data_IF_107847543439
#
_entry.id   IF_107847543439
#
_cell.length_a   1.000
_cell.length_b   1.000
_cell.length_c   1.000
_cell.angle_alpha   90.00
_cell.angle_beta   90.00
_cell.angle_gamma   90.00
#
_symmetry.space_group_name_H-M   'P 1'
#
loop_
_entity.id
_entity.type
_entity.pdbx_description
1 polymer ?
#
# COMPACT_ATOMS: atom_id res chain seq x y z
N UNK A 1 -45.62 -18.31 -59.12
CA UNK A 1 -45.83 -18.48 -58.00
C UNK A 1 -45.14 -19.57 -57.69
N UNK A 2 -43.95 -19.35 -57.33
CA UNK A 2 -43.08 -18.18 -55.67
C UNK A 2 -42.01 -18.02 -55.87
N UNK A 3 -41.58 -16.84 -55.82
CA UNK A 3 -39.88 -16.72 -55.60
C UNK A 3 -39.84 -16.97 -54.46
N UNK A 4 -38.60 -17.96 -54.12
CA UNK A 4 -37.36 -17.94 -53.03
C UNK A 4 -36.47 -17.28 -53.08
N UNK A 5 -36.12 -16.37 -52.72
CA UNK A 5 -34.86 -15.14 -52.37
C UNK A 5 -34.76 -15.08 -51.07
N UNK A 6 -34.50 -15.70 -50.25
CA UNK A 6 -33.50 -14.79 -49.03
C UNK A 6 -31.92 -15.62 -48.83
N UNK A 7 -31.15 -14.74 -48.53
CA UNK A 7 -29.96 -14.54 -47.62
C UNK A 7 -29.14 -15.26 -46.89
N UNK A 8 -28.39 -16.40 -47.24
CA UNK A 8 -27.17 -16.85 -46.27
C UNK A 8 -26.36 -15.80 -45.71
N UNK A 9 -26.61 -15.26 -44.30
CA UNK A 9 -26.39 -14.37 -43.64
C UNK A 9 -24.61 -14.99 -43.28
N UNK A 10 -23.67 -14.19 -44.12
CA UNK A 10 -22.36 -14.84 -43.51
C UNK A 10 -22.21 -13.57 -41.91
N UNK A 11 -22.02 -14.63 -41.07
CA UNK A 11 -21.40 -14.45 -39.56
C UNK A 11 -20.26 -14.15 -39.79
N UNK A 12 -20.22 -12.77 -39.76
CA UNK A 12 -18.82 -12.13 -40.22
C UNK A 12 -18.14 -12.20 -38.47
N UNK A 13 -16.89 -13.27 -37.45
CA UNK A 13 -16.59 -13.18 -36.34
C UNK A 13 -16.03 -12.12 -36.35
N UNK A 14 -16.43 -10.98 -35.27
CA UNK A 14 -16.01 -9.95 -34.87
C UNK A 14 -14.96 -10.58 -33.71
N UNK A 15 -14.31 -10.77 -34.00
CA UNK A 15 -13.04 -10.81 -32.93
C UNK A 15 -12.55 -9.35 -32.24
N UNK A 16 -12.96 -9.34 -31.31
CA UNK A 16 -13.07 -8.06 -30.23
C UNK A 16 -11.68 -8.27 -29.15
N UNK A 17 -10.91 -7.93 -29.92
CA UNK A 17 -9.88 -7.54 -28.80
C UNK A 17 -10.00 -6.49 -27.79
N UNK A 18 -10.00 -6.79 -26.51
CA UNK A 18 -10.19 -6.04 -25.74
C UNK A 18 -8.90 -5.87 -24.87
N UNK A 19 -7.95 -4.94 -25.94
CA UNK A 19 -7.09 -4.51 -24.89
C UNK A 19 -7.21 -4.10 -23.44
N UNK A 20 -7.07 -4.93 -22.73
CA UNK A 20 -7.57 -4.37 -21.14
C UNK A 20 -6.22 -3.34 -20.42
N UNK A 21 -6.80 -2.53 -20.42
CA UNK A 21 -5.83 -1.37 -19.58
C UNK A 21 -6.12 -1.40 -18.27
N UNK A 22 -5.40 -2.41 -17.42
CA UNK A 22 -5.31 -2.48 -16.09
C UNK A 22 -4.46 -1.38 -15.54
N UNK A 23 -4.88 -0.11 -15.05
CA UNK A 23 -4.59 1.24 -14.53
C UNK A 23 -4.16 0.61 -13.02
N UNK A 24 -2.99 0.79 -13.32
CA UNK A 24 -2.42 0.52 -11.43
C UNK A 24 -2.76 1.83 -10.70
N UNK A 25 -3.46 1.21 -9.60
CA UNK A 25 -3.91 1.73 -8.16
C UNK A 25 -2.57 2.95 -8.41
N UNK A 26 -3.34 4.50 -7.59
CA UNK A 26 -2.74 5.31 -7.10
C UNK A 26 -1.44 5.06 -6.32
N UNK A 27 -0.12 5.57 -5.99
CA UNK A 27 0.75 5.57 -4.54
C UNK A 27 -0.23 6.05 -3.58
N UNK A 28 -0.64 5.53 -2.80
CA UNK A 28 -0.89 6.21 -1.11
C UNK A 28 -0.18 6.68 -0.51
N UNK A 29 -0.31 7.81 0.81
CA UNK A 29 1.05 8.49 1.57
C UNK A 29 0.46 8.46 2.66
N UNK A 30 0.88 7.55 3.72
CA UNK A 30 0.68 7.50 5.20
C UNK A 30 0.92 8.23 5.99
N UNK A 31 0.32 9.42 6.33
CA UNK A 31 0.96 10.11 7.51
C UNK A 31 0.70 9.72 8.61
N UNK A 32 2.05 9.88 9.76
CA UNK A 32 1.99 9.13 10.68
C UNK A 32 2.15 10.38 12.05
N UNK A 33 1.39 10.18 13.18
CA UNK A 33 1.70 11.37 13.94
C UNK A 33 0.66 12.35 14.50
N UNK A 34 1.12 12.57 15.54
CA UNK A 34 -0.02 14.07 16.22
C UNK A 34 -1.50 14.65 15.24
N UNK A 35 -2.54 14.25 15.23
CA UNK A 35 -3.66 15.12 14.47
C UNK A 35 -3.79 14.23 13.22
N UNK A 36 -3.62 12.94 12.90
CA UNK A 36 -2.95 12.19 11.58
C UNK A 36 -3.91 11.40 11.92
N UNK A 37 -4.00 10.59 10.47
CA UNK A 37 -5.36 9.28 10.53
C UNK A 37 -4.61 7.99 11.49
N UNK A 38 -3.54 8.36 10.77
CA UNK A 38 -2.28 6.87 11.95
C UNK A 38 -1.86 8.14 12.92
N UNK A 39 -2.35 7.58 14.27
CA UNK A 39 -1.85 8.59 15.14
C UNK A 39 -0.45 7.91 15.82
N UNK A 40 -0.21 6.24 15.68
CA UNK A 40 1.28 5.64 15.93
C UNK A 40 1.65 4.68 14.88
N UNK A 41 3.20 4.65 14.76
CA UNK A 41 3.47 3.27 13.52
C UNK A 41 2.84 2.02 13.55
N UNK A 42 2.37 1.82 14.74
CA UNK A 42 1.72 0.49 14.61
C UNK A 42 0.09 0.75 14.02
N UNK A 43 -0.41 1.83 14.01
CA UNK A 43 -1.60 1.85 13.28
C UNK A 43 -1.49 1.95 11.44
N UNK A 44 -0.05 1.64 11.04
CA UNK A 44 0.03 1.98 9.39
C UNK A 44 -0.24 0.51 9.09
N UNK A 45 -1.35 -0.17 8.33
CA UNK A 45 -1.25 -1.41 7.39
C UNK A 45 -0.09 -1.85 6.99
N UNK A 46 0.88 -1.76 7.47
CA UNK A 46 2.02 -2.22 7.21
C UNK A 46 1.86 -3.91 5.79
N UNK A 47 0.97 -4.26 6.26
CA UNK A 47 0.70 -5.83 5.38
C UNK A 47 0.28 -5.31 3.79
N UNK A 48 -0.74 -4.00 3.86
CA UNK A 48 -1.51 -3.94 2.87
C UNK A 48 -0.79 -2.57 1.60
N UNK A 49 0.42 -2.34 2.22
CA UNK A 49 1.57 -1.27 1.00
C UNK A 49 1.40 -2.03 -0.11
N UNK A 50 1.46 -0.84 -1.11
CA UNK A 50 1.57 -1.32 -2.68
C UNK A 50 2.52 -0.76 -2.96
N UNK A 51 3.24 -1.20 -4.20
CA UNK A 51 4.30 -0.47 -5.03
C UNK A 51 3.88 1.33 -4.73
N UNK A 52 4.95 2.20 -4.81
CA UNK A 52 4.93 3.95 -4.71
C UNK A 52 4.32 4.18 -3.42
N UNK A 53 3.60 3.18 -2.42
CA UNK A 53 3.17 3.77 -1.14
C UNK A 53 4.46 4.45 -0.47
N UNK A 54 4.00 5.53 0.34
CA UNK A 54 4.91 6.12 1.25
C UNK A 54 4.52 6.22 2.36
N UNK A 55 5.53 5.87 3.50
CA UNK A 55 4.68 5.78 4.96
C UNK A 55 5.56 7.24 5.52
N UNK A 56 4.79 8.33 5.94
CA UNK A 56 5.64 10.07 6.43
C UNK A 56 5.56 9.71 8.06
N UNK A 57 6.56 9.58 8.68
CA UNK A 57 6.57 9.54 10.42
C UNK A 57 7.10 10.70 11.11
N UNK A 58 5.99 11.72 11.36
CA UNK A 58 6.49 12.80 11.84
C UNK A 58 7.03 12.87 13.16
N UNK A 59 7.69 14.06 12.95
CA UNK A 59 8.46 13.87 14.74
C UNK A 59 7.15 14.70 15.44
N UNK A 60 7.90 14.04 16.97
CA UNK A 60 6.67 14.02 18.02
C UNK A 60 7.54 14.09 19.45
N UNK A 61 7.54 15.11 20.14
CA UNK A 61 8.69 14.53 21.32
C UNK A 61 8.82 13.04 22.26
N UNK A 62 7.67 12.63 22.35
CA UNK A 62 7.42 10.88 22.82
C UNK A 62 7.79 9.97 21.60
N UNK A 63 8.84 9.06 21.93
CA UNK A 63 9.27 7.93 21.14
C UNK A 63 8.12 7.48 20.49
N UNK A 64 7.89 6.60 18.94
CA UNK A 64 7.22 5.82 18.81
C UNK A 64 7.94 4.52 19.52
N UNK A 65 7.07 3.74 20.32
CA UNK A 65 7.30 2.50 20.25
C UNK A 65 6.13 1.34 19.84
N UNK A 66 6.87 0.90 18.68
CA UNK A 66 6.14 0.36 17.88
C UNK A 66 7.25 -0.40 17.15
N UNK A 67 7.28 -1.62 16.42
CA UNK A 67 8.19 -2.46 15.82
C UNK A 67 7.35 -2.98 14.74
N UNK A 68 7.57 -3.27 13.11
CA UNK A 68 6.49 -3.52 12.12
C UNK A 68 7.78 -3.87 11.16
N UNK A 69 7.11 -5.23 10.66
CA UNK A 69 7.54 -5.79 9.30
C UNK A 69 7.16 -5.30 7.92
N UNK A 70 7.61 -5.26 7.05
CA UNK A 70 7.32 -4.87 5.77
C UNK A 70 7.34 -5.69 4.88
N UNK A 71 6.46 -6.88 4.89
CA UNK A 71 5.77 -7.86 4.30
C UNK A 71 5.87 -7.79 2.56
N UNK A 72 6.15 -6.27 2.09
CA UNK A 72 5.70 -6.49 1.13
C UNK A 72 7.00 -5.84 0.09
N UNK A 73 6.07 -5.91 -0.76
CA UNK A 73 7.99 -5.19 -2.23
C UNK A 73 7.25 -4.53 -2.95
N UNK A 74 8.26 -3.20 -3.29
CA UNK A 74 7.91 -2.20 -3.99
C UNK A 74 8.63 -2.76 -5.87
N UNK A 75 8.60 -1.83 -6.68
CA UNK A 75 9.28 -2.09 -7.86
C UNK A 75 10.53 -1.15 -8.09
N UNK A 76 11.17 -1.00 -9.01
CA UNK A 76 12.31 0.07 -9.38
C UNK A 76 11.84 1.15 -8.91
N UNK A 77 10.80 1.20 -9.92
CA UNK A 77 10.29 2.46 -10.35
C UNK A 77 9.13 2.89 -9.46
N UNK A 78 8.21 2.11 -8.67
CA UNK A 78 7.56 2.48 -7.55
C UNK A 78 8.25 1.65 -6.14
N UNK A 79 8.86 2.75 -5.66
CA UNK A 79 9.52 1.69 -4.14
C UNK A 79 8.30 2.09 -3.30
N UNK A 80 8.41 1.04 -2.29
CA UNK A 80 7.99 1.75 -0.53
C UNK A 80 9.04 2.52 -0.33
N UNK A 81 8.73 3.94 0.42
CA UNK A 81 9.33 4.86 0.84
C UNK A 81 9.14 4.69 2.33
N UNK A 82 9.89 4.95 3.35
CA UNK A 82 9.56 4.80 5.16
C UNK A 82 10.25 6.26 5.04
N UNK A 83 9.96 7.23 5.79
CA UNK A 83 10.56 8.21 6.14
C UNK A 83 10.47 9.35 7.17
N UNK A 84 11.13 9.68 8.02
CA UNK A 84 10.94 10.75 9.07
C UNK A 84 10.84 12.21 8.65
N UNK A 85 9.74 13.28 8.96
CA UNK A 85 9.53 13.87 8.84
C UNK A 85 10.07 15.08 9.79
N UNK A 86 10.98 16.09 9.56
CA UNK A 86 11.39 16.85 10.92
C UNK A 86 10.46 17.80 11.47
N UNK A 87 10.61 17.90 13.17
CA UNK A 87 9.94 18.85 13.29
C UNK A 87 10.26 20.62 13.32
N UNK A 88 9.80 21.86 13.86
CA UNK A 88 10.22 22.56 13.53
C UNK A 88 11.36 23.36 13.89
N UNK A 89 12.29 22.47 14.76
CA UNK A 89 13.72 22.64 15.05
C UNK A 89 14.33 21.88 14.41
N UNK A 90 13.95 20.74 13.39
CA UNK A 90 14.62 19.59 12.93
C UNK A 90 15.17 18.24 13.59
N UNK A 91 14.13 18.32 14.21
CA UNK A 91 13.89 16.90 15.21
C UNK A 91 13.33 15.74 14.52
N UNK A 92 14.37 14.70 14.29
CA UNK A 92 13.92 13.60 13.54
C UNK A 92 12.99 12.64 14.98
N UNK A 93 11.80 12.06 14.21
CA UNK A 93 11.10 11.10 14.95
C UNK A 93 12.23 9.99 15.57
N UNK A 94 11.98 9.78 16.63
CA UNK A 94 12.64 8.60 17.50
C UNK A 94 11.96 7.30 17.88
N UNK A 95 12.31 6.20 17.28
CA UNK A 95 11.72 4.76 17.07
C UNK A 95 12.27 4.13 18.12
N UNK A 96 11.90 3.96 18.94
CA UNK A 96 12.06 3.39 20.23
C UNK A 96 11.64 1.53 20.57
N UNK A 97 12.58 0.48 20.85
CA UNK A 97 12.55 -0.66 20.91
C UNK A 97 11.84 -0.93 21.78
N UNK A 98 12.51 -0.33 22.93
CA UNK A 98 11.81 -0.65 24.63
C UNK A 98 10.32 -0.39 24.92
N UNK A 99 9.69 -1.78 24.78
CA UNK A 99 8.33 -2.25 25.33
C UNK A 99 7.22 -2.22 24.06
N UNK A 100 7.91 -1.78 23.24
CA UNK A 100 7.71 -2.15 21.37
C UNK A 100 6.38 -2.93 21.51
N UNK A 101 4.93 -2.34 20.72
CA UNK A 101 3.79 -3.11 20.63
C UNK A 101 4.37 -3.24 18.75
N UNK A 102 3.10 -4.86 19.22
CA UNK A 102 3.36 -4.82 17.05
C UNK A 102 1.77 -4.76 17.01
N UNK A 103 1.49 -4.33 15.53
CA UNK A 103 0.04 -4.54 15.25
C UNK A 103 -0.24 -5.80 15.35
N UNK A 104 -1.31 -5.99 15.47
CA UNK A 104 -2.21 -7.38 15.92
C UNK A 104 -2.47 -7.97 14.57
N UNK A 105 -2.56 -7.06 13.25
CA UNK A 105 -3.54 -7.86 12.22
C UNK A 105 -1.79 -8.49 11.51
N UNK A 106 -0.58 -7.77 11.66
CA UNK A 106 0.82 -8.24 11.28
C UNK A 106 0.71 -9.63 11.43
N UNK A 107 0.61 -10.80 10.33
CA UNK A 107 1.17 -12.18 9.86
C UNK A 107 2.28 -12.41 10.23
N UNK A 108 3.61 -12.85 10.64
CA UNK A 108 4.58 -13.25 10.59
C UNK A 108 5.14 -14.22 10.98
N UNK A 109 6.05 -14.87 10.34
CA UNK A 109 6.85 -16.53 10.43
C UNK A 109 7.36 -16.56 12.06
N UNK A 110 7.37 -15.71 12.65
CA UNK A 110 8.07 -15.43 14.19
C UNK A 110 7.05 -15.59 15.33
N UNK A 111 6.19 -14.99 14.52
CA UNK A 111 4.98 -15.22 15.93
C UNK A 111 5.01 -14.82 17.33
N UNK A 112 5.32 -15.63 18.02
CA UNK A 112 5.58 -15.07 19.78
C UNK A 112 7.22 -15.20 20.14
N UNK A 113 7.96 -15.08 19.15
CA UNK A 113 9.01 -14.76 19.23
C UNK A 113 9.46 -13.76 19.06
N UNK A 114 8.42 -12.74 18.05
CA UNK A 114 8.32 -11.46 17.37
C UNK A 114 8.79 -10.39 18.53
N UNK A 115 8.44 -10.84 19.97
CA UNK A 115 8.75 -9.92 21.22
C UNK A 115 9.61 -9.03 21.41
#
# INVERSE_FOLDING_TARGET
>A
MERLVDSGRAVAWAASLLLGLVAAAPAETYEVGPGRKYTDVDAVPWEALRPGDRVLIHWRPEPYRAKWVICRRGTRERPIIVSGVVGPEGQRPVIDGRSAVTRPELQFWNEERGV
#
